data_IF_169380843487
#
_entry.id   IF_169380843487
#
_cell.length_a   1.000
_cell.length_b   1.000
_cell.length_c   1.000
_cell.angle_alpha   90.00
_cell.angle_beta   90.00
_cell.angle_gamma   90.00
#
_symmetry.space_group_name_H-M   'P 1'
#
loop_
_entity.id
_entity.type
_entity.pdbx_description
1 polymer ?
#
# COMPACT_ATOMS: atom_id res chain seq x y z
N UNK A 1 -5.49 -12.28 -2.95
CA UNK A 1 -5.93 -11.36 -3.56
C UNK A 1 -4.86 -9.90 -3.57
N UNK A 2 -5.07 -8.96 -2.23
CA UNK A 2 -4.34 -7.92 -2.64
C UNK A 2 -3.04 -7.79 -1.95
N UNK A 3 -2.61 -9.14 -2.08
CA UNK A 3 -0.95 -9.19 -2.30
C UNK A 3 -0.78 -8.91 -3.33
N UNK A 4 -0.94 -9.82 -4.61
CA UNK A 4 -1.02 -9.88 -5.89
C UNK A 4 -1.14 -8.23 -6.46
N UNK A 5 -2.16 -7.67 -6.21
CA UNK A 5 -2.05 -6.36 -6.50
C UNK A 5 -1.51 -5.27 -6.48
N UNK A 6 -1.10 -5.12 -5.35
CA UNK A 6 0.19 -4.30 -4.96
C UNK A 6 1.35 -4.66 -5.46
N UNK A 7 1.78 -6.13 -5.25
CA UNK A 7 2.58 -6.22 -6.42
C UNK A 7 2.99 -5.42 -7.99
N UNK A 8 1.42 -5.41 -8.39
CA UNK A 8 1.65 -4.21 -9.74
C UNK A 8 1.77 -3.22 -9.92
N UNK A 9 1.80 -2.85 -8.38
CA UNK A 9 2.17 -0.97 -8.23
C UNK A 9 3.30 -1.06 -7.71
N UNK A 10 4.31 -1.88 -7.89
CA UNK A 10 5.88 -1.78 -7.42
C UNK A 10 6.43 -1.25 -8.52
N UNK A 11 7.27 0.22 -8.62
CA UNK A 11 7.91 1.20 -8.61
C UNK A 11 6.82 2.18 -9.25
N UNK A 12 5.90 2.00 -8.58
CA UNK A 12 4.37 3.87 -8.79
C UNK A 12 4.58 3.97 -7.49
N UNK A 13 4.19 5.97 -7.43
CA UNK A 13 4.46 6.64 -6.17
C UNK A 13 3.10 6.15 -5.59
N UNK A 14 3.01 6.46 -4.32
CA UNK A 14 1.86 6.14 -3.43
C UNK A 14 1.96 7.10 -2.02
N UNK A 15 0.67 7.37 -1.59
CA UNK A 15 0.57 7.64 -0.36
C UNK A 15 -0.06 6.95 0.97
N UNK A 16 0.80 6.78 1.53
CA UNK A 16 0.45 5.74 2.38
C UNK A 16 -0.42 6.53 4.60
N UNK A 17 -1.20 6.75 4.31
CA UNK A 17 -1.61 7.05 5.45
C UNK A 17 -1.72 5.71 6.44
N UNK A 18 -1.23 6.30 7.68
CA UNK A 18 -1.14 5.38 8.98
C UNK A 18 -2.32 5.46 9.49
N UNK A 19 -2.55 4.50 10.64
CA UNK A 19 -3.99 4.44 12.21
C UNK A 19 -3.25 6.08 12.98
N UNK A 20 -2.26 6.62 12.86
CA UNK A 20 -1.91 7.54 13.92
C UNK A 20 -1.46 9.20 12.81
N UNK A 21 -2.66 8.83 11.60
CA UNK A 21 -2.69 10.20 10.73
C UNK A 21 -1.42 10.64 10.18
N UNK A 22 -0.22 9.76 10.59
CA UNK A 22 1.16 10.38 9.32
C UNK A 22 0.44 10.08 7.71
N UNK A 23 0.75 10.60 7.07
CA UNK A 23 0.69 10.45 5.97
C UNK A 23 2.42 10.28 5.12
N UNK A 24 2.23 9.37 4.53
CA UNK A 24 4.27 9.30 3.71
C UNK A 24 4.07 8.97 2.00
N UNK A 25 4.40 9.53 1.61
CA UNK A 25 4.45 9.18 0.15
C UNK A 25 5.50 8.93 -0.28
N UNK A 26 6.02 8.37 -1.66
CA UNK A 26 7.04 7.62 -1.78
C UNK A 26 6.45 6.69 -2.91
N UNK A 27 7.73 5.96 -3.40
CA UNK A 27 7.85 5.23 -4.57
C UNK A 27 7.91 3.46 -3.90
N UNK A 28 6.64 2.83 -4.39
CA UNK A 28 6.82 1.77 -3.73
C UNK A 28 7.94 0.62 -4.41
N UNK A 29 8.42 -0.26 -3.24
CA UNK A 29 9.69 -0.75 -3.41
C UNK A 29 9.38 -2.17 -3.61
N UNK A 30 8.49 -2.92 -2.71
CA UNK A 30 8.34 -4.08 -2.46
C UNK A 30 6.93 -3.81 -1.19
N UNK A 31 5.99 -5.32 -1.52
CA UNK A 31 4.82 -5.41 -0.72
C UNK A 31 5.10 -7.08 -0.20
N UNK A 32 5.17 -7.57 1.49
CA UNK A 32 4.72 -8.59 1.35
C UNK A 32 3.19 -9.10 1.66
N UNK A 33 3.40 -10.82 2.14
CA UNK A 33 1.83 -11.11 1.93
C UNK A 33 1.28 -11.15 3.20
N UNK A 34 1.70 -10.27 4.88
CA UNK A 34 1.15 -9.40 5.34
C UNK A 34 0.69 -8.11 5.05
N UNK A 35 0.92 -7.09 3.79
CA UNK A 35 0.72 -5.63 3.38
C UNK A 35 2.30 -4.93 4.27
N UNK A 36 3.33 -5.40 4.52
CA UNK A 36 4.15 -4.82 4.97
C UNK A 36 4.54 -4.01 3.80
N UNK A 37 4.70 -2.71 3.77
CA UNK A 37 5.27 -1.92 2.27
C UNK A 37 7.15 -1.32 2.93
N UNK A 38 7.63 -1.39 1.72
CA UNK A 38 8.76 -0.67 1.73
C UNK A 38 8.62 0.82 0.89
N UNK A 39 9.00 1.94 1.24
CA UNK A 39 8.79 2.84 0.27
C UNK A 39 10.58 3.40 0.07
N UNK A 40 10.74 3.95 -1.09
CA UNK A 40 11.77 4.58 -1.07
C UNK A 40 11.37 6.15 -1.92
N UNK A 41 12.46 7.15 -1.72
CA UNK A 41 12.32 8.29 -1.87
C UNK A 41 11.12 9.07 -1.35
N UNK A 42 10.97 9.09 0.11
CA UNK A 42 9.81 9.17 1.17
C UNK A 42 10.24 11.00 0.82
N UNK A 43 8.80 11.56 1.16
CA UNK A 43 8.43 12.54 1.82
C UNK A 43 7.21 12.58 2.72
N UNK A 44 7.39 12.98 3.96
CA UNK A 44 5.89 13.19 4.74
C UNK A 44 5.07 14.54 4.76
N UNK A 45 4.05 14.91 4.31
CA UNK A 45 2.86 15.37 4.49
C UNK A 45 2.89 17.14 5.07
N UNK A 46 3.28 16.62 6.57
CA UNK A 46 3.18 17.31 7.34
C UNK A 46 5.10 17.75 8.29
N UNK A 47 5.67 17.82 7.57
CA UNK A 47 7.27 17.89 7.96
C UNK A 47 7.55 18.69 9.53
N UNK A 48 6.57 19.59 9.54
CA UNK A 48 6.50 20.81 10.99
C UNK A 48 6.80 19.85 12.17
N UNK A 49 5.53 18.99 11.86
CA UNK A 49 4.88 18.00 12.95
C UNK A 49 5.85 16.56 13.09
N UNK A 50 6.49 16.20 12.09
CA UNK A 50 7.32 15.12 12.09
C UNK A 50 8.20 15.82 11.63
N UNK A 51 9.06 16.69 12.39
CA UNK A 51 10.83 16.72 12.14
C UNK A 51 11.98 15.76 11.75
N UNK A 52 11.48 14.41 13.21
CA UNK A 52 12.45 13.25 12.86
C UNK A 52 12.31 12.75 11.66
N UNK A 53 11.53 12.82 10.96
CA UNK A 53 11.04 11.66 9.67
C UNK A 53 11.93 12.26 7.90
N UNK A 54 12.51 14.02 8.02
CA UNK A 54 12.99 14.60 7.82
C UNK A 54 14.04 14.33 6.64
N UNK A 55 14.74 13.28 7.73
CA UNK A 55 16.35 12.73 7.26
C UNK A 55 15.90 11.33 6.61
N UNK A 56 14.77 11.39 6.82
CA UNK A 56 14.55 9.22 6.26
C UNK A 56 14.18 9.29 4.63
N UNK A 57 15.06 8.38 4.17
CA UNK A 57 14.77 8.51 2.53
C UNK A 57 13.93 7.27 2.20
N UNK A 58 13.92 6.11 3.20
CA UNK A 58 13.48 5.05 2.50
C UNK A 58 12.83 4.56 3.69
N UNK A 59 11.43 3.87 3.74
CA UNK A 59 10.92 3.23 5.18
C UNK A 59 10.84 1.77 4.80
N UNK A 60 10.09 1.23 6.16
CA UNK A 60 9.59 -0.12 5.86
C UNK A 60 8.15 0.03 6.98
N UNK A 61 7.06 0.33 6.67
CA UNK A 61 5.80 0.13 7.38
C UNK A 61 5.17 -0.99 7.30
N UNK A 62 5.01 -1.19 8.87
CA UNK A 62 4.06 -2.79 9.47
C UNK A 62 2.62 -2.29 8.75
N UNK A 63 2.35 -3.45 8.00
CA UNK A 63 0.64 -3.15 7.03
C UNK A 63 -0.27 -3.11 8.26
N UNK A 64 0.13 -3.67 9.67
CA UNK A 64 -0.76 -3.39 10.63
C UNK A 64 -1.21 -1.85 10.84
N UNK A 65 -0.65 -1.60 10.85
CA UNK A 65 -0.37 0.17 11.18
C UNK A 65 -1.26 0.61 9.94
N UNK A 66 -1.43 0.67 8.73
CA UNK A 66 -1.55 1.27 7.41
C UNK A 66 -3.49 1.27 7.82
N UNK A 67 -3.68 2.36 7.33
CA UNK A 67 -5.11 2.86 7.52
C UNK A 67 -5.64 2.80 5.79
N UNK A 68 -4.54 3.59 5.43
CA UNK A 68 -5.39 3.87 3.52
C UNK A 68 -3.93 3.76 3.08
N UNK A 69 -4.46 3.56 1.86
CA UNK A 69 -3.11 3.65 0.38
C UNK A 69 -3.85 4.09 -0.28
N UNK A 70 -3.81 5.56 -0.99
CA UNK A 70 -4.26 6.25 -1.93
C UNK A 70 -3.11 6.10 -2.99
N UNK A 71 -3.84 5.70 -4.10
CA UNK A 71 -3.16 4.82 -5.53
C UNK A 71 -3.64 5.88 -6.73
N UNK A 72 -2.33 5.74 -7.75
CA UNK A 72 -3.00 6.54 -8.83
C UNK A 72 -4.23 5.72 -9.52
N UNK A 73 -4.99 6.52 -10.41
CA UNK A 73 -6.66 5.93 -10.58
C UNK A 73 -5.96 5.33 -12.24
N UNK A 74 -5.13 5.64 -13.27
CA UNK A 74 -4.55 5.53 -14.49
C UNK A 74 -3.92 3.92 -13.85
N UNK A 75 -3.27 3.73 -12.66
CA UNK A 75 -2.29 2.50 -12.48
C UNK A 75 -3.67 1.23 -11.84
N UNK A 76 -4.76 1.25 -11.53
CA UNK A 76 -5.88 1.14 -11.14
C UNK A 76 -6.81 0.17 -11.98
N UNK A 77 -6.84 -0.69 -12.92
CA UNK A 77 -7.48 -1.63 -13.39
C UNK A 77 -8.72 -2.17 -12.54
N UNK A 78 -9.94 -1.45 -12.52
CA UNK A 78 -10.78 -1.75 -11.75
C UNK A 78 -11.85 -3.40 -12.29
N UNK A 79 -11.40 -3.60 -13.69
CA UNK A 79 -12.47 -4.36 -14.85
C UNK A 79 -11.61 -5.77 -13.86
N UNK A 80 -10.31 -5.87 -13.94
CA UNK A 80 -9.14 -7.01 -13.58
C UNK A 80 -9.35 -6.85 -12.19
N UNK A 81 -9.70 -5.80 -11.44
CA UNK A 81 -9.86 -5.58 -9.54
C UNK A 81 -10.96 -6.42 -9.02
N UNK A 82 -11.97 -6.42 -9.96
CA UNK A 82 -13.39 -6.93 -10.15
C UNK A 82 -13.52 -8.79 -10.31
N UNK A 83 -12.70 -8.61 -11.55
CA UNK A 83 -12.48 -10.22 -11.80
C UNK A 83 -12.18 -11.07 -11.09
N UNK A 84 -10.93 -10.50 -10.31
CA UNK A 84 -10.05 -11.18 -9.39
C UNK A 84 -10.82 -11.14 -8.16
N UNK A 85 -11.63 -10.39 -7.30
CA UNK A 85 -12.20 -10.56 -6.41
C UNK A 85 -13.72 -11.64 -6.57
N UNK A 86 -14.11 -11.84 -7.70
CA UNK A 86 -15.13 -12.58 -7.81
C UNK A 86 -14.44 -13.77 -7.68
N UNK A 87 -13.64 -14.19 -8.24
CA UNK A 87 -12.80 -15.44 -8.20
C UNK A 87 -12.14 -15.77 -6.49
N UNK A 88 -11.45 -14.73 -6.16
CA UNK A 88 -11.45 -14.74 -4.40
C UNK A 88 -12.39 -15.31 -3.61
N UNK A 89 -13.82 -14.77 -4.00
CA UNK A 89 -14.60 -15.39 -3.09
C UNK A 89 -15.30 -16.60 -3.26
N UNK A 90 -15.21 -16.91 -4.15
CA UNK A 90 -15.57 -18.34 -4.71
C UNK A 90 -14.98 -18.95 -4.04
N UNK A 91 -13.42 -19.42 -3.90
CA UNK A 91 -12.40 -19.92 -3.82
C UNK A 91 -12.49 -19.85 -2.25
N UNK A 92 -12.72 -18.82 -1.35
CA UNK A 92 -12.75 -18.65 0.25
C UNK A 92 -14.02 -19.36 0.47
N UNK A 93 -14.75 -19.53 -0.09
CA UNK A 93 -16.19 -19.90 0.13
C UNK A 93 -15.90 -22.09 0.16
N UNK A 94 -14.66 -21.91 -0.55
CA UNK A 94 -14.52 -23.86 -0.84
C UNK A 94 -13.87 -24.23 0.56
N UNK A 95 -12.79 -23.49 0.58
CA UNK A 95 -12.09 -23.62 2.20
C UNK A 95 -12.79 -24.12 3.16
N UNK A 96 -14.07 -23.34 2.90
CA UNK A 96 -14.65 -23.01 4.58
C UNK A 96 -15.82 -24.07 4.61
N UNK A 97 -16.00 -24.91 3.67
CA UNK A 97 -16.87 -25.99 3.74
C UNK A 97 -16.26 -27.52 4.03
#
# INVERSE_FOLDING_TARGET
LFFSFFKTLVGKDVLIELKNDICICGTLHSVDQYHNFRLTDISVTDPEKHPHLLSVKNCFIRGSIVRYVQLPADECDTVELQNASRKEATLGKQSAN
#
